data_IF_669978999920
#
_entry.id   IF_669978999920
#
_cell.length_a   1.000
_cell.length_b   1.000
_cell.length_c   1.000
_cell.angle_alpha   90.00
_cell.angle_beta   90.00
_cell.angle_gamma   90.00
#
_symmetry.space_group_name_H-M   'P 1'
#
loop_
_entity.id
_entity.type
_entity.pdbx_description
1 polymer ?
#
# COMPACT_ATOMS: atom_id res chain seq x y z
N UNK A 1 12.86 16.26 2.11
CA UNK A 1 12.63 15.21 2.99
C UNK A 1 13.15 13.86 2.76
N UNK A 2 13.94 13.45 4.07
CA UNK A 2 14.70 11.84 3.68
C UNK A 2 13.33 11.21 3.37
N UNK A 3 13.91 10.42 2.58
CA UNK A 3 13.13 9.38 2.35
C UNK A 3 13.24 8.17 3.09
N UNK A 4 12.35 7.57 3.46
CA UNK A 4 12.36 6.43 4.85
C UNK A 4 13.06 5.19 4.52
N UNK A 5 13.53 4.48 5.47
CA UNK A 5 14.75 3.37 5.35
C UNK A 5 13.73 2.38 4.14
N UNK A 6 12.53 1.60 4.53
CA UNK A 6 11.56 0.99 4.19
C UNK A 6 10.34 1.60 3.34
N UNK A 7 9.75 0.83 2.47
CA UNK A 7 8.53 1.40 2.17
C UNK A 7 7.82 0.10 1.35
N UNK A 8 6.25 0.04 0.74
CA UNK A 8 6.00 -1.16 0.22
C UNK A 8 5.88 -0.87 -0.87
N UNK A 9 5.43 -2.03 -1.65
CA UNK A 9 5.96 -2.08 -3.79
C UNK A 9 4.42 -1.92 -3.41
N UNK A 10 4.45 -1.81 -4.94
CA UNK A 10 2.77 -1.71 -5.64
C UNK A 10 1.39 -2.86 -4.96
N UNK A 11 2.31 -3.98 -4.63
CA UNK A 11 1.66 -5.92 -4.46
C UNK A 11 1.76 -5.66 -2.84
N UNK A 12 2.53 -4.69 -1.83
CA UNK A 12 2.19 -4.40 -0.51
C UNK A 12 3.56 -5.18 0.30
N UNK A 13 4.21 -6.10 -0.76
CA UNK A 13 5.68 -6.21 -0.17
C UNK A 13 6.61 -5.28 -0.02
N UNK A 14 7.18 -5.60 1.32
CA UNK A 14 8.53 -4.54 1.76
C UNK A 14 9.44 -4.10 0.76
N UNK A 15 10.06 -3.25 0.12
CA UNK A 15 11.03 -2.55 -0.44
C UNK A 15 12.13 -1.67 0.63
N UNK A 16 12.96 -1.98 0.93
CA UNK A 16 14.35 -1.14 1.33
C UNK A 16 14.95 -0.35 0.43
N UNK A 17 15.24 0.87 0.75
CA UNK A 17 15.68 2.06 0.23
C UNK A 17 17.15 2.45 0.70
N UNK A 18 17.85 1.92 -0.14
CA UNK A 18 19.20 2.56 0.48
C UNK A 18 19.99 3.88 -0.98
N UNK A 19 20.69 4.57 -0.22
CA UNK A 19 21.42 5.44 -1.19
C UNK A 19 20.13 5.83 -2.37
N UNK A 20 19.10 5.83 -1.91
CA UNK A 20 18.07 6.38 -3.56
C UNK A 20 18.03 4.76 -4.13
N UNK A 21 18.74 3.61 -4.20
CA UNK A 21 17.69 2.56 -4.89
C UNK A 21 16.87 1.94 -3.90
N UNK A 22 16.33 0.79 -4.71
CA UNK A 22 14.98 0.52 -3.94
C UNK A 22 16.16 -1.21 -4.23
N UNK A 23 15.40 -2.16 -2.99
CA UNK A 23 15.90 -3.67 -2.80
C UNK A 23 15.24 -4.24 -2.46
N UNK A 24 14.48 -5.19 -3.60
CA UNK A 24 13.16 -5.94 -3.21
C UNK A 24 13.52 -7.08 -2.75
N UNK A 25 12.91 -8.28 -1.40
CA UNK A 25 13.15 -9.32 -1.33
C UNK A 25 12.80 -10.47 -2.26
N UNK A 26 13.87 -11.18 -2.46
CA UNK A 26 14.15 -12.47 -3.04
C UNK A 26 14.22 -14.12 -2.65
N UNK A 27 14.64 -13.91 -1.51
CA UNK A 27 14.65 -15.30 -0.69
C UNK A 27 15.02 -15.41 0.75
N UNK A 28 14.63 -16.13 1.00
CA UNK A 28 15.95 -16.73 2.88
C UNK A 28 16.92 -17.64 2.30
N UNK A 29 17.69 -17.71 2.92
CA UNK A 29 19.45 -18.22 2.38
C UNK A 29 19.18 -19.28 3.86
N UNK A 30 20.05 -20.22 3.67
CA UNK A 30 20.61 -21.03 4.90
C UNK A 30 20.91 -19.89 6.27
N UNK A 31 20.67 -20.90 7.53
CA UNK A 31 20.81 -20.10 8.60
C UNK A 31 19.92 -18.66 8.42
N UNK A 32 18.72 -18.91 8.11
CA UNK A 32 17.81 -17.81 8.25
C UNK A 32 17.84 -16.39 7.73
N UNK A 33 19.14 -15.76 6.81
CA UNK A 33 19.58 -15.00 5.96
C UNK A 33 18.52 -14.70 5.16
N UNK A 34 18.14 -13.32 4.93
CA UNK A 34 17.45 -13.15 4.13
C UNK A 34 18.11 -12.30 3.20
N UNK A 35 17.94 -12.72 1.99
CA UNK A 35 18.51 -12.04 0.62
C UNK A 35 17.72 -10.64 0.24
N UNK A 36 17.82 -9.83 -0.35
CA UNK A 36 17.27 -8.79 -1.12
C UNK A 36 18.22 -8.38 -2.45
N UNK A 37 17.49 -8.29 -3.62
CA UNK A 37 17.80 -7.72 -4.98
C UNK A 37 17.83 -6.61 -5.16
N UNK A 38 18.61 -5.70 -6.13
CA UNK A 38 17.68 -4.64 -6.45
C UNK A 38 16.48 -4.81 -7.69
N UNK A 39 15.69 -4.04 -7.62
CA UNK A 39 14.83 -4.01 -8.14
C UNK A 39 14.49 -3.81 -9.34
N UNK A 40 15.67 -3.23 -10.46
CA UNK A 40 16.13 -3.54 -11.48
C UNK A 40 16.67 -4.86 -11.65
N UNK A 41 16.46 -5.43 -12.49
CA UNK A 41 16.91 -7.17 -12.70
C UNK A 41 17.65 -6.95 -13.81
N UNK A 42 18.19 -5.77 -14.35
CA UNK A 42 19.55 -6.60 -14.66
C UNK A 42 20.64 -5.95 -14.22
N UNK A 43 20.37 -5.41 -12.72
CA UNK A 43 21.38 -5.03 -12.10
C UNK A 43 21.56 -6.21 -11.09
N UNK A 44 22.79 -6.64 -10.74
CA UNK A 44 23.67 -7.28 -9.66
C UNK A 44 23.38 -7.02 -8.19
N UNK A 45 23.44 -6.20 -8.15
CA UNK A 45 23.54 -5.54 -6.28
C UNK A 45 21.82 -6.29 -5.66
N UNK A 46 23.11 -6.57 -4.47
CA UNK A 46 22.23 -7.47 -3.76
C UNK A 46 22.54 -6.94 -2.09
N UNK A 47 21.60 -7.07 -0.99
CA UNK A 47 22.10 -7.15 0.55
C UNK A 47 21.67 -8.14 0.90
N UNK A 48 22.20 -8.73 1.95
CA UNK A 48 21.63 -10.08 3.44
C UNK A 48 21.73 -9.09 4.54
N UNK A 49 20.34 -9.82 4.78
CA UNK A 49 20.23 -9.21 6.52
C UNK A 49 19.92 -10.39 7.43
N UNK A 50 19.93 -10.35 8.40
CA UNK A 50 19.59 -11.30 9.26
C UNK A 50 18.02 -11.79 9.32
N UNK A 51 17.44 -12.17 10.32
CA UNK A 51 16.10 -13.26 10.19
C UNK A 51 14.90 -11.72 10.40
N UNK A 52 15.70 -11.16 11.34
CA UNK A 52 14.62 -9.49 11.20
C UNK A 52 14.49 -8.82 10.35
N UNK A 53 15.39 -8.76 9.13
CA UNK A 53 15.53 -8.00 8.09
C UNK A 53 16.50 -6.48 8.75
N UNK A 54 16.62 -6.10 9.84
CA UNK A 54 17.46 -5.37 10.06
C UNK A 54 18.85 -5.06 10.47
N UNK A 55 19.58 -5.87 10.58
CA UNK A 55 20.85 -5.90 10.92
C UNK A 55 21.72 -6.25 9.18
N UNK A 56 22.31 -5.11 8.81
CA UNK A 56 23.02 -6.06 7.56
C UNK A 56 24.61 -7.07 7.73
N UNK A 57 23.85 -8.08 7.32
CA UNK A 57 25.08 -9.23 7.41
C UNK A 57 25.93 -8.67 6.10
N UNK A 58 25.92 -8.94 5.07
CA UNK A 58 26.89 -8.98 4.36
C UNK A 58 25.77 -8.06 2.74
N UNK A 59 26.67 -7.25 2.06
CA UNK A 59 26.10 -6.44 0.84
C UNK A 59 26.99 -5.95 -0.68
N UNK A 60 26.24 -6.04 -1.61
CA UNK A 60 27.01 -5.39 -2.80
C UNK A 60 26.26 -4.81 -3.28
N UNK A 61 26.31 -3.18 -2.68
CA UNK A 61 25.47 -2.01 -3.70
C UNK A 61 26.08 -1.48 -4.69
N UNK A 62 26.97 -2.63 -5.39
CA UNK A 62 27.27 -1.61 -6.71
C UNK A 62 26.44 -1.42 -7.84
N UNK A 63 25.61 -0.23 -8.41
CA UNK A 63 24.80 0.21 -8.96
C UNK A 63 25.15 0.07 -10.46
N UNK A 64 26.48 0.16 -10.89
CA UNK A 64 27.09 0.52 -12.54
C UNK A 64 26.02 0.36 -13.36
N UNK A 65 25.30 -0.61 -13.29
CA UNK A 65 24.28 -0.39 -14.63
C UNK A 65 22.85 0.08 -14.92
N UNK A 66 22.42 1.02 -13.71
CA UNK A 66 21.84 2.15 -13.75
C UNK A 66 22.41 3.45 -12.93
N UNK A 67 21.15 4.58 -13.06
CA UNK A 67 20.93 5.44 -11.90
C UNK A 67 20.02 5.28 -11.13
N UNK A 68 19.78 6.01 -9.75
CA UNK A 68 18.98 6.25 -8.87
C UNK A 68 17.99 6.21 -9.19
N UNK A 69 17.02 6.18 -8.96
CA UNK A 69 15.50 6.92 -8.90
C UNK A 69 15.32 8.63 -8.59
N UNK A 70 14.78 8.62 -9.42
CA UNK A 70 14.27 10.39 -9.36
C UNK A 70 13.64 10.36 -8.17
N UNK A 71 13.76 11.06 -7.21
CA UNK A 71 13.71 11.70 -5.85
C UNK A 71 11.82 12.19 -5.65
N UNK A 72 11.39 12.48 -6.41
CA UNK A 72 9.97 13.04 -6.52
C UNK A 72 9.21 11.73 -6.85
N UNK A 73 9.74 10.51 -7.77
CA UNK A 73 9.18 9.35 -7.57
C UNK A 73 9.06 8.66 -6.65
N UNK A 74 10.23 8.14 -5.77
CA UNK A 74 9.88 7.99 -4.52
C UNK A 74 8.86 8.66 -3.54
N UNK A 75 8.90 10.20 -3.28
CA UNK A 75 8.24 10.29 -2.46
C UNK A 75 6.87 10.08 -2.42
N UNK A 76 6.50 10.27 -3.89
CA UNK A 76 4.94 9.87 -4.75
C UNK A 76 4.69 8.71 -4.61
N UNK A 77 5.76 7.49 -4.30
CA UNK A 77 5.14 6.47 -4.02
C UNK A 77 5.00 6.12 -2.36
N UNK A 78 6.03 7.15 -1.99
CA UNK A 78 5.43 6.79 -0.26
C UNK A 78 4.36 7.74 0.11
N UNK A 79 3.45 8.44 -0.57
CA UNK A 79 2.53 9.06 0.03
C UNK A 79 1.72 8.49 -0.75
N UNK A 80 1.67 7.50 -1.46
CA UNK A 80 0.43 6.56 -2.57
C UNK A 80 0.46 5.55 -1.21
N UNK A 81 1.40 4.76 -0.73
CA UNK A 81 1.09 3.68 0.34
C UNK A 81 0.31 4.54 1.39
N UNK A 82 0.98 5.55 2.08
CA UNK A 82 0.36 6.20 3.19
C UNK A 82 -0.71 6.20 2.99
N UNK A 83 -1.45 6.74 1.91
CA UNK A 83 -3.07 6.82 1.38
C UNK A 83 -3.62 5.31 1.48
N UNK A 84 -2.92 4.20 0.94
CA UNK A 84 -3.77 2.93 0.29
C UNK A 84 -4.20 2.53 1.44
N UNK A 85 -2.90 2.53 2.89
CA UNK A 85 -3.29 2.26 4.25
C UNK A 85 -4.68 2.88 5.04
N UNK A 86 -4.29 4.35 4.84
CA UNK A 86 -5.18 5.07 5.66
C UNK A 86 -6.59 4.73 5.42
N UNK A 87 -6.61 4.44 3.63
CA UNK A 87 -8.02 4.70 3.24
C UNK A 87 -8.87 3.22 3.37
N UNK A 88 -8.04 2.36 3.56
CA UNK A 88 -8.53 1.03 4.15
C UNK A 88 -8.91 1.27 5.92
N UNK A 89 -8.16 1.72 7.02
CA UNK A 89 -8.51 1.98 7.76
C UNK A 89 -9.48 2.68 8.31
N UNK A 90 -9.59 4.26 7.17
CA UNK A 90 -10.61 5.01 7.50
C UNK A 90 -11.75 4.76 6.60
N UNK A 91 -12.47 4.02 5.83
CA UNK A 91 -13.18 4.05 4.92
C UNK A 91 -13.79 4.79 5.16
N UNK A 92 -14.52 5.61 5.68
CA UNK A 92 -15.77 6.74 5.72
C UNK A 92 -15.49 7.96 5.48
N UNK A 93 -13.27 8.15 5.56
CA UNK A 93 -13.37 9.37 5.89
C UNK A 93 -13.42 10.27 4.39
N UNK A 94 -13.39 11.67 4.45
CA UNK A 94 -13.29 11.73 2.87
C UNK A 94 -11.95 11.88 1.90
N UNK A 95 -12.46 11.48 0.81
CA UNK A 95 -10.60 11.15 -0.02
C UNK A 95 -9.41 12.39 0.15
N UNK A 96 -10.65 13.52 -0.36
CA UNK A 96 -9.50 14.70 -0.37
C UNK A 96 -8.62 14.97 0.88
N UNK A 97 -9.77 14.74 2.34
CA UNK A 97 -9.21 14.82 3.54
C UNK A 97 -7.75 14.46 4.03
N UNK A 98 -7.58 13.02 3.33
CA UNK A 98 -6.47 12.21 3.30
C UNK A 98 -5.67 12.57 2.61
N UNK A 99 -5.83 12.89 1.56
CA UNK A 99 -4.61 13.57 0.97
C UNK A 99 -4.46 14.78 1.81
N UNK A 100 -4.96 15.70 1.90
CA UNK A 100 -4.80 16.69 2.58
C UNK A 100 -3.62 16.72 3.79
N UNK A 101 -4.46 15.81 4.59
CA UNK A 101 -3.84 15.74 5.36
C UNK A 101 -2.12 14.63 5.69
N UNK A 102 -2.28 13.83 4.51
CA UNK A 102 -0.76 13.78 3.97
C UNK A 102 0.28 14.08 3.44
N UNK A 103 -0.27 15.53 2.44
CA UNK A 103 0.39 16.46 2.05
C UNK A 103 1.15 17.41 2.86
N UNK A 104 0.36 17.79 3.80
CA UNK A 104 0.53 18.46 5.09
C UNK A 104 1.59 18.14 5.69
N UNK A 105 1.81 16.46 5.96
CA UNK A 105 3.23 16.23 6.84
C UNK A 105 4.62 16.48 5.65
N UNK A 106 4.35 16.59 4.22
CA UNK A 106 5.04 16.40 3.49
C UNK A 106 4.92 17.55 2.57
N UNK A 107 6.38 18.23 2.95
CA UNK A 107 6.91 20.11 2.25
C UNK A 107 7.18 19.41 1.16
N UNK A 108 6.08 19.33 0.03
CA UNK A 108 6.69 18.99 -1.40
C UNK A 108 6.00 20.01 -3.08
N UNK A 109 7.10 20.90 -3.19
CA UNK A 109 6.32 21.73 -4.37
C UNK A 109 6.15 20.56 -5.87
N UNK A 110 6.48 19.57 -5.52
CA UNK A 110 6.47 18.85 -7.03
C UNK A 110 5.62 18.34 -7.51
N UNK A 111 4.50 18.28 -6.69
CA UNK A 111 3.04 17.77 -7.23
C UNK A 111 2.20 18.14 -8.05
N UNK A 112 1.78 17.55 -8.81
CA UNK A 112 0.85 17.94 -9.69
C UNK A 112 -1.07 17.60 -9.77
N UNK A 113 -1.58 18.08 -10.22
CA UNK A 113 -3.09 18.10 -10.67
C UNK A 113 -3.12 16.36 -10.92
N UNK A 114 -2.25 16.16 -11.77
CA UNK A 114 -2.53 13.91 -12.22
C UNK A 114 -1.99 13.27 -11.24
N UNK A 115 -1.36 13.57 -9.99
CA UNK A 115 -0.81 13.23 -8.85
C UNK A 115 -2.06 12.98 -8.01
N UNK A 116 -2.96 14.14 -8.23
CA UNK A 116 -3.87 14.43 -7.23
C UNK A 116 -4.83 13.28 -7.89
N UNK A 117 -4.91 12.90 -8.71
CA UNK A 117 -6.32 12.23 -9.39
C UNK A 117 -5.61 10.49 -9.25
N UNK A 118 -4.14 10.38 -9.53
CA UNK A 118 -3.52 9.02 -8.89
C UNK A 118 -3.93 8.81 -7.62
N UNK A 119 -3.59 9.40 -6.43
CA UNK A 119 -3.95 9.43 -5.31
C UNK A 119 -5.24 9.17 -5.25
N UNK A 120 -6.16 9.82 -5.30
CA UNK A 120 -7.74 10.02 -5.33
C UNK A 120 -8.26 8.71 -5.97
N UNK A 121 -7.55 8.03 -7.16
CA UNK A 121 -7.78 6.21 -7.55
C UNK A 121 -7.42 5.76 -7.09
N UNK A 122 -5.82 5.55 -5.95
CA UNK A 122 -5.46 4.75 -5.74
C UNK A 122 -6.19 4.66 -3.81
N UNK A 123 -6.94 5.79 -3.41
CA UNK A 123 -7.63 5.42 -2.65
C UNK A 123 -9.34 4.65 -2.54
N UNK A 124 -10.13 5.03 -3.82
CA UNK A 124 -10.43 3.68 -4.15
C UNK A 124 -10.95 2.77 -4.83
N UNK A 125 -9.63 2.57 -4.83
CA UNK A 125 -9.25 1.31 -5.55
C UNK A 125 -8.76 0.22 -3.90
N UNK A 126 -8.23 1.06 -3.15
CA UNK A 126 -8.17 0.66 -1.44
C UNK A 126 -8.87 -0.23 -1.00
N UNK A 127 -10.20 0.72 -0.74
CA UNK A 127 -11.54 0.78 -0.02
C UNK A 127 -12.36 -0.07 -1.09
N UNK A 128 -12.35 -0.49 -2.21
CA UNK A 128 -12.92 -1.35 -3.01
C UNK A 128 -12.84 -2.69 -2.88
N UNK A 129 -11.36 -2.83 -2.44
CA UNK A 129 -10.71 -3.88 -1.34
C UNK A 129 -11.55 -4.62 -0.52
N UNK A 130 -11.81 -3.81 0.23
CA UNK A 130 -12.24 -4.09 1.62
C UNK A 130 -14.15 -4.14 1.99
N UNK A 131 -14.85 -3.24 1.04
CA UNK A 131 -16.05 -2.95 0.16
C UNK A 131 -16.79 -4.34 -0.23
N UNK A 132 -17.78 -4.49 0.00
CA UNK A 132 -18.48 -5.86 -1.18
C UNK A 132 -18.66 -5.26 -2.30
N UNK A 133 -18.54 -6.41 -3.11
CA UNK A 133 -19.25 -5.57 -4.77
C UNK A 133 -20.32 -5.24 -4.89
N UNK A 134 -20.63 -4.13 -5.89
CA UNK A 134 -21.62 -3.53 -5.58
C UNK A 134 -22.70 -4.45 -6.45
N UNK A 135 -23.74 -4.98 -5.65
CA UNK A 135 -24.89 -6.07 -6.37
C UNK A 135 -25.33 -5.35 -7.07
N UNK A 136 -25.63 -6.75 -8.19
CA UNK A 136 -26.53 -6.51 -9.24
C UNK A 136 -27.81 -6.83 -9.93
N UNK A 137 -28.32 -7.52 -8.61
CA UNK A 137 -29.97 -7.80 -8.70
C UNK A 137 -30.26 -7.55 -6.91
N UNK A 138 -31.26 -7.99 -6.74
CA UNK A 138 -31.99 -7.53 -5.41
C UNK A 138 -31.38 -8.97 -4.68
N UNK A 139 -31.46 -10.32 -5.09
CA UNK A 139 -30.91 -11.43 -4.78
C UNK A 139 -29.34 -10.87 -4.23
N UNK A 140 -28.39 -10.42 -5.06
CA UNK A 140 -27.29 -10.29 -4.50
C UNK A 140 -27.34 -9.29 -3.38
N UNK A 141 -27.83 -7.99 -3.45
CA UNK A 141 -28.12 -7.31 -2.08
C UNK A 141 -28.66 -8.18 -1.21
N UNK A 142 -29.64 -8.81 -0.64
CA UNK A 142 -29.75 -9.89 0.11
C UNK A 142 -28.38 -10.39 0.65
N UNK A 143 -27.98 -11.58 -0.26
CA UNK A 143 -26.95 -12.35 -0.22
C UNK A 143 -25.71 -11.41 0.83
N UNK A 144 -25.56 -10.27 0.06
CA UNK A 144 -24.25 -9.54 0.60
C UNK A 144 -24.80 -8.46 1.70
N UNK A 145 -25.97 -8.06 2.25
CA UNK A 145 -26.23 -8.07 3.20
C UNK A 145 -26.50 -8.65 4.55
N UNK A 146 -26.54 -10.15 4.26
CA UNK A 146 -26.62 -10.99 4.93
C UNK A 146 -24.61 -11.18 5.73
N UNK A 147 -24.05 -11.63 4.42
CA UNK A 147 -22.72 -11.42 4.65
C UNK A 147 -22.20 -10.22 5.61
N UNK A 148 -22.78 -9.08 5.42
CA UNK A 148 -21.97 -8.29 5.93
C UNK A 148 -21.98 -8.31 8.34
N UNK A 149 -23.06 -9.04 8.76
CA UNK A 149 -23.65 -9.23 9.90
C UNK A 149 -24.13 -7.58 10.88
N UNK A 150 -24.54 -7.15 9.99
CA UNK A 150 -24.83 -5.58 10.76
C UNK A 150 -25.53 -6.11 12.09
N UNK A 151 -25.18 -5.53 12.94
CA UNK A 151 -25.96 -5.62 14.40
C UNK A 151 -26.02 -4.54 14.94
N UNK A 152 -27.02 -4.15 16.04
CA UNK A 152 -27.01 -2.73 17.02
C UNK A 152 -26.06 -3.00 17.97
N UNK A 153 -25.88 -1.48 18.63
CA UNK A 153 -25.08 -2.18 20.18
C UNK A 153 -25.66 -3.05 20.67
N UNK A 154 -26.67 -3.17 21.00
CA UNK A 154 -27.36 -4.02 21.59
C UNK A 154 -27.54 -6.15 21.06
N UNK A 155 -26.37 -6.17 20.02
CA UNK A 155 -26.07 -7.52 19.35
C UNK A 155 -27.50 -7.55 18.86
N UNK A 156 -28.78 -7.19 18.57
CA UNK A 156 -29.81 -7.45 17.55
C UNK A 156 -29.18 -6.71 16.42
N UNK A 157 -30.20 -8.08 15.60
CA UNK A 157 -30.38 -7.49 13.95
C UNK A 157 -30.49 -6.47 13.20
N UNK A 158 -30.07 -4.85 12.52
CA UNK A 158 -29.93 -4.00 12.46
C UNK A 158 -31.10 -3.86 11.04
N UNK A 159 -30.37 -5.02 10.35
CA UNK A 159 -31.70 -4.62 9.19
C UNK A 159 -32.54 -5.75 9.41
N UNK A 160 -34.15 -5.01 8.66
CA UNK A 160 -35.16 -5.55 8.52
C UNK A 160 -35.29 -6.03 7.13
N UNK A 161 -34.60 -7.46 6.65
CA UNK A 161 -34.42 -8.09 4.84
C UNK A 161 -36.17 -7.72 4.86
N UNK A 162 -36.69 -7.46 3.91
CA UNK A 162 -37.92 -7.52 3.14
C UNK A 162 -37.81 -8.76 2.36
N UNK A 163 -38.26 -9.81 3.14
CA UNK A 163 -38.45 -11.10 1.93
C UNK A 163 -39.77 -11.87 1.86
N UNK A 164 -40.93 -10.52 1.81
CA UNK A 164 -41.91 -10.63 1.50
C UNK A 164 -42.13 -10.38 -0.14
N UNK A 165 -41.89 -10.48 -1.32
CA UNK A 165 -42.11 -10.09 -2.55
C UNK A 165 -41.42 -10.92 -3.22
N UNK A 166 -41.13 -12.64 -3.45
CA UNK A 166 -40.82 -13.35 -4.61
C UNK A 166 -41.83 -14.35 -4.56
#
# INVERSE_FOLDING_TARGET
MSLPENMLSQHGKEIKIIDGYKLRFHKILNNNVIRWNCTNKKCKAYLKTDESGDTVIENKLDHNDHEKDVHDIMVRQVIRNSLKRKAQDEICERPLKLIHHELKKINTDTLNKTDMNCFLKSIYLARRSKLPARPCNIQNVHEVLDSLEIKTYDDEQFLINNIFGV
#
